data_IF_226647600461
#
_entry.id   IF_226647600461
#
_cell.length_a   1.000
_cell.length_b   1.000
_cell.length_c   1.000
_cell.angle_alpha   90.00
_cell.angle_beta   90.00
_cell.angle_gamma   90.00
#
_symmetry.space_group_name_H-M   'P 1'
#
loop_
_entity.id
_entity.type
_entity.pdbx_description
1 polymer ?
#
# COMPACT_ATOMS: atom_id res chain seq x y z
N UNK A 1 15.92 -6.27 13.47
CA UNK A 1 14.35 -5.80 13.34
C UNK A 1 14.16 -4.38 13.33
N UNK A 2 14.47 -3.69 14.40
CA UNK A 2 14.73 -1.82 14.76
C UNK A 2 14.55 -1.17 13.30
N UNK A 3 15.38 -1.47 12.23
CA UNK A 3 15.69 -0.64 11.12
C UNK A 3 14.34 0.21 10.59
N UNK A 4 12.86 -0.70 10.48
CA UNK A 4 12.04 -0.38 9.71
C UNK A 4 10.25 -0.02 10.88
N UNK A 5 11.01 -0.23 11.67
CA UNK A 5 10.00 -0.20 12.79
C UNK A 5 8.75 1.23 12.72
N UNK A 6 9.41 1.79 12.51
CA UNK A 6 9.18 3.24 12.10
C UNK A 6 8.28 3.36 10.94
N UNK A 7 8.26 2.75 9.62
CA UNK A 7 7.14 2.59 9.03
C UNK A 7 5.83 2.14 9.20
N UNK A 8 5.30 1.27 10.04
CA UNK A 8 4.79 0.57 10.28
C UNK A 8 3.61 1.23 10.96
N UNK A 9 3.49 2.75 11.49
CA UNK A 9 2.76 3.32 12.07
C UNK A 9 1.87 3.87 10.57
N UNK A 10 2.83 4.24 9.83
CA UNK A 10 2.81 4.97 8.07
C UNK A 10 1.81 3.78 7.10
N UNK A 11 2.02 2.37 7.72
CA UNK A 11 1.37 1.90 7.21
C UNK A 11 -0.54 1.30 7.38
N UNK A 12 -0.22 1.71 8.77
CA UNK A 12 -1.82 1.59 9.49
C UNK A 12 -1.94 3.24 9.06
N UNK A 13 -1.65 3.81 9.33
CA UNK A 13 -2.22 5.80 8.86
C UNK A 13 -2.93 5.58 7.31
N UNK A 14 -2.08 4.53 6.38
CA UNK A 14 -2.70 3.92 4.96
C UNK A 14 -3.78 4.06 4.76
N UNK A 15 -3.52 2.74 5.49
CA UNK A 15 -4.64 1.56 5.85
C UNK A 15 -5.93 2.12 6.37
N UNK A 16 -5.45 3.14 7.17
CA UNK A 16 -7.09 3.68 8.06
C UNK A 16 -7.65 4.84 7.13
N UNK A 17 -6.56 5.66 5.91
CA UNK A 17 -7.13 6.58 5.58
C UNK A 17 -7.96 5.75 4.44
N UNK A 18 -7.69 4.95 3.62
CA UNK A 18 -8.40 4.24 2.39
C UNK A 18 -9.42 3.48 3.30
N UNK A 19 -10.02 3.15 4.50
CA UNK A 19 -10.77 2.91 5.32
C UNK A 19 -12.02 4.04 5.38
N UNK A 20 -11.19 5.20 5.99
CA UNK A 20 -12.02 6.36 6.03
C UNK A 20 -12.32 7.14 5.25
N UNK A 21 -11.58 6.95 3.59
CA UNK A 21 -12.45 7.23 2.35
C UNK A 21 -13.52 6.73 1.94
N UNK A 22 -14.13 5.02 2.23
CA UNK A 22 -14.46 4.39 1.67
C UNK A 22 -16.18 3.72 2.59
N UNK A 23 -15.78 4.37 4.10
CA UNK A 23 -16.72 4.34 4.95
C UNK A 23 -17.51 5.42 5.22
N UNK A 24 -16.59 6.62 5.73
CA UNK A 24 -17.37 8.25 5.75
C UNK A 24 -17.27 8.85 5.20
N UNK A 25 -19.02 8.69 4.70
CA UNK A 25 -19.48 9.59 3.75
C UNK A 25 -20.34 10.45 4.10
N UNK A 26 -20.57 10.49 5.27
CA UNK A 26 -21.58 11.55 6.10
C UNK A 26 -21.05 12.43 6.34
N UNK A 27 -19.71 12.97 6.52
CA UNK A 27 -18.92 13.91 7.07
C UNK A 27 -17.84 14.47 5.71
N UNK A 28 -17.81 15.87 5.55
CA UNK A 28 -16.86 16.68 4.51
C UNK A 28 -15.95 17.13 5.08
N UNK A 29 -15.81 17.19 6.52
CA UNK A 29 -14.83 18.34 7.36
C UNK A 29 -13.81 17.04 8.16
N UNK A 30 -13.49 15.96 7.72
CA UNK A 30 -12.25 14.98 7.76
C UNK A 30 -11.31 15.93 7.70
N UNK A 31 -10.40 15.44 8.24
CA UNK A 31 -8.80 15.70 7.98
C UNK A 31 -8.26 15.23 6.57
N UNK A 32 -7.65 16.17 6.17
CA UNK A 32 -6.86 15.82 4.45
C UNK A 32 -6.34 14.59 4.25
N UNK A 33 -5.69 14.32 5.37
CA UNK A 33 -4.64 12.88 5.54
C UNK A 33 -5.56 11.86 5.41
N UNK A 34 -7.02 11.78 5.81
CA UNK A 34 -7.40 10.57 5.62
C UNK A 34 -8.81 11.03 4.48
N UNK A 35 -8.87 12.12 4.24
CA UNK A 35 -9.71 12.78 3.24
C UNK A 35 -9.56 11.90 1.36
N UNK A 36 -8.14 11.76 1.46
CA UNK A 36 -7.36 11.26 0.02
C UNK A 36 -6.89 9.54 0.59
N UNK A 37 -7.60 8.84 0.22
CA UNK A 37 -7.19 7.42 0.70
C UNK A 37 -6.47 7.24 -0.73
N UNK A 38 -6.89 7.26 -1.64
CA UNK A 38 -5.68 6.26 -2.89
C UNK A 38 -4.35 7.03 -2.87
N UNK A 39 -4.12 8.30 -2.44
CA UNK A 39 -2.63 8.56 -1.99
C UNK A 39 -1.79 7.79 -1.22
N UNK A 40 -2.66 7.04 -0.44
CA UNK A 40 -1.69 5.82 0.65
C UNK A 40 -1.52 4.58 -0.21
N UNK A 41 -1.70 4.39 -1.40
CA UNK A 41 -1.88 3.09 -2.36
C UNK A 41 -0.55 2.96 -3.25
N UNK A 42 0.10 4.51 -3.24
CA UNK A 42 1.11 5.14 -3.78
C UNK A 42 1.88 4.82 -3.07
N UNK A 43 1.88 5.30 -1.81
CA UNK A 43 2.89 5.20 -0.44
C UNK A 43 3.15 3.24 -0.45
N UNK A 44 2.00 3.09 -0.72
CA UNK A 44 2.41 1.08 -0.19
C UNK A 44 3.27 0.87 -1.41
N UNK A 45 2.71 1.45 -2.72
CA UNK A 45 4.27 0.31 -4.13
C UNK A 45 4.80 0.90 -3.68
N UNK A 46 5.43 2.45 -3.64
CA UNK A 46 6.96 3.11 -3.21
C UNK A 46 7.47 2.24 -2.30
N UNK A 47 7.03 2.37 -1.27
CA UNK A 47 7.68 2.01 -0.13
C UNK A 47 7.79 -0.16 -0.06
N UNK A 48 6.64 -0.57 -0.96
CA UNK A 48 7.52 -1.64 -1.27
C UNK A 48 8.27 -2.08 -1.85
N UNK A 49 8.31 -1.50 -3.11
CA UNK A 49 9.39 -1.52 -3.93
C UNK A 49 10.94 -0.81 -2.94
N UNK A 50 10.81 -0.23 -2.31
CA UNK A 50 12.20 0.51 -1.54
C UNK A 50 12.16 -0.67 0.04
N UNK A 51 11.00 -1.57 0.55
CA UNK A 51 11.68 -1.94 1.40
C UNK A 51 12.19 -3.82 0.79
N UNK A 52 11.65 -4.15 0.00
CA UNK A 52 12.27 -5.85 -1.19
C UNK A 52 13.49 -5.33 -1.60
N UNK A 53 13.76 -3.87 -2.09
CA UNK A 53 14.93 -3.91 -3.23
C UNK A 53 16.08 -3.34 -1.78
N UNK A 54 15.72 -2.76 -0.27
CA UNK A 54 16.94 -2.83 0.86
C UNK A 54 16.73 -4.19 1.47
N UNK A 55 15.97 -5.18 1.51
CA UNK A 55 16.08 -6.20 1.94
C UNK A 55 17.00 -7.48 1.22
N UNK A 56 16.50 -7.26 -0.22
CA UNK A 56 17.34 -8.06 -0.88
C UNK A 56 18.35 -7.30 -1.70
N UNK A 57 19.57 -6.26 -0.72
CA UNK A 57 20.70 -5.74 -1.21
C UNK A 57 22.13 -6.55 -1.16
N UNK A 58 21.82 -7.25 -0.36
CA UNK A 58 23.22 -8.05 0.06
C UNK A 58 23.10 -9.27 0.40
N UNK A 59 21.53 -9.79 -0.53
CA UNK A 59 21.31 -11.32 0.09
C UNK A 59 20.78 -11.80 -1.25
N UNK A 60 21.23 -12.74 -2.36
CA UNK A 60 20.42 -13.77 -3.17
C UNK A 60 18.84 -13.88 -3.22
N UNK A 61 18.54 -13.73 -4.10
CA UNK A 61 17.22 -14.04 -4.59
C UNK A 61 16.87 -15.48 -4.12
N UNK A 62 16.55 -16.58 -3.08
CA UNK A 62 15.83 -17.65 -3.71
C UNK A 62 14.35 -17.39 -4.62
N UNK A 63 14.37 -18.09 -5.74
CA UNK A 63 13.09 -17.32 -5.69
C UNK A 63 11.90 -18.65 -5.34
N UNK A 64 11.67 -19.42 -5.72
CA UNK A 64 10.92 -20.57 -4.56
C UNK A 64 10.35 -19.93 -3.29
N UNK A 65 11.50 -19.60 -2.47
CA UNK A 65 11.33 -18.78 -1.06
C UNK A 65 11.11 -17.83 -0.99
N UNK A 66 11.25 -17.03 -2.08
CA UNK A 66 10.71 -15.70 -2.41
C UNK A 66 9.24 -15.33 -2.65
N UNK A 67 8.39 -16.26 -3.58
CA UNK A 67 7.34 -16.01 -3.92
C UNK A 67 6.75 -16.96 -2.65
N UNK A 68 6.62 -17.96 -2.38
CA UNK A 68 5.79 -19.31 -1.56
C UNK A 68 5.83 -18.01 -0.24
N UNK A 69 6.62 -17.20 0.16
CA UNK A 69 6.98 -16.70 1.80
C UNK A 69 5.41 -15.06 1.42
N UNK A 70 5.77 -14.90 0.02
CA UNK A 70 4.73 -13.67 -0.62
C UNK A 70 3.55 -13.94 -0.95
N UNK A 71 3.19 -14.87 -1.10
CA UNK A 71 1.53 -15.28 -1.11
C UNK A 71 0.92 -15.98 -0.40
N UNK A 72 2.06 -16.38 0.89
CA UNK A 72 1.42 -16.91 2.35
C UNK A 72 1.25 -15.59 2.90
N UNK A 73 2.19 -15.15 2.17
CA UNK A 73 1.20 -13.37 3.56
C UNK A 73 0.75 -12.86 3.07
N UNK A 74 -0.35 -13.15 2.05
CA UNK A 74 -1.47 -12.01 2.06
C UNK A 74 -2.69 -13.01 1.21
N UNK A 75 -2.31 -13.88 0.48
CA UNK A 75 -2.98 -14.68 -0.12
C UNK A 75 -4.76 -15.18 1.12
N UNK A 76 -3.87 -15.78 2.23
CA UNK A 76 -5.10 -16.81 2.80
C UNK A 76 -6.19 -15.63 3.12
N UNK A 77 -5.77 -14.47 3.88
CA UNK A 77 -6.37 -13.37 4.44
C UNK A 77 -7.75 -12.74 3.27
N UNK A 78 -6.29 -12.58 2.24
CA UNK A 78 -7.36 -12.39 0.60
C UNK A 78 -8.27 -13.34 0.37
N UNK A 79 -8.37 -14.57 0.42
CA UNK A 79 -9.37 -15.33 -0.01
C UNK A 79 -10.23 -15.36 1.32
N UNK A 80 -10.21 -15.60 2.40
CA UNK A 80 -11.25 -15.25 3.36
C UNK A 80 -12.18 -13.98 3.15
N UNK A 81 -11.00 -12.52 2.69
CA UNK A 81 -12.28 -11.40 2.42
C UNK A 81 -13.11 -12.04 0.72
N UNK A 82 -12.73 -13.02 -0.12
CA UNK A 82 -13.60 -12.94 -0.99
C UNK A 82 -14.85 -13.80 -0.29
N UNK A 83 -14.31 -15.22 0.54
CA UNK A 83 -15.49 -15.36 0.90
C UNK A 83 -16.92 -14.89 1.86
N UNK A 84 -16.30 -13.95 2.47
CA UNK A 84 -16.91 -13.45 3.18
C UNK A 84 -18.16 -12.17 2.26
N UNK A 85 -17.74 -11.95 0.60
CA UNK A 85 -18.36 -11.63 -0.10
C UNK A 85 -18.94 -11.94 -1.40
N UNK A 86 -18.74 -13.84 -0.49
CA UNK A 86 -19.03 -14.63 -1.54
C UNK A 86 -20.57 -14.48 -2.20
N UNK A 87 -21.54 -13.84 -1.74
CA UNK A 87 -23.41 -13.89 -1.89
C UNK A 87 -23.31 -12.70 -2.71
N UNK A 88 -22.37 -11.39 -3.06
CA UNK A 88 -22.14 -10.42 -3.49
C UNK A 88 -22.32 -9.80 -4.80
N UNK A 89 -22.49 -11.04 -5.84
CA UNK A 89 -22.51 -10.88 -7.46
C UNK A 89 -20.79 -10.54 -7.83
N UNK A 90 -20.76 -11.13 -8.69
CA UNK A 90 -19.56 -11.01 -9.41
C UNK A 90 -18.40 -12.37 -10.26
N UNK A 91 -17.41 -12.39 -11.30
CA UNK A 91 -17.26 -13.46 -12.02
C UNK A 91 -15.93 -13.23 -10.90
N UNK A 92 -15.98 -14.36 -9.70
CA UNK A 92 -15.09 -14.31 -8.84
C UNK A 92 -13.63 -14.99 -9.42
N UNK A 93 -13.14 -15.67 -10.72
CA UNK A 93 -12.42 -16.09 -11.36
C UNK A 93 -11.19 -15.15 -11.37
N UNK A 94 -11.17 -14.04 -11.83
CA UNK A 94 -10.24 -12.99 -11.76
C UNK A 94 -9.71 -12.68 -10.43
N UNK A 95 -10.72 -12.63 -9.24
CA UNK A 95 -10.26 -11.99 -8.15
C UNK A 95 -9.56 -13.38 -7.70
N UNK A 96 -9.82 -14.60 -7.63
CA UNK A 96 -9.07 -15.98 -7.22
C UNK A 96 -7.67 -15.67 -7.71
N UNK A 97 -7.56 -15.41 -8.80
CA UNK A 97 -6.33 -15.41 -9.71
C UNK A 97 -5.45 -14.25 -9.70
N UNK A 98 -5.90 -12.84 -8.57
CA UNK A 98 -5.61 -11.54 -8.57
C UNK A 98 -4.81 -11.26 -10.01
N UNK A 99 -6.19 -11.33 -10.58
CA UNK A 99 -6.01 -10.69 -12.07
C UNK A 99 -7.09 -9.54 -12.46
N UNK A 100 -7.96 -9.25 -11.50
CA UNK A 100 -9.07 -8.34 -11.87
C UNK A 100 -8.43 -6.86 -12.53
N UNK A 101 -7.44 -6.33 -12.30
CA UNK A 101 -6.81 -5.25 -12.14
C UNK A 101 -6.29 -5.30 -14.18
N UNK A 102 -6.01 -6.15 -14.75
CA UNK A 102 -5.14 -6.31 -15.93
C UNK A 102 -6.98 -6.76 -16.31
N UNK A 103 -8.00 -6.92 -16.23
CA UNK A 103 -9.27 -6.75 -17.05
C UNK A 103 -9.38 -5.37 -16.80
N UNK A 104 -9.92 -4.95 -17.50
CA UNK A 104 -10.47 -3.54 -17.33
C UNK A 104 -12.13 -3.57 -17.49
N UNK A 105 -12.67 -2.20 -16.55
CA UNK A 105 -13.71 -3.04 -15.97
C UNK A 105 -14.19 -4.00 -15.21
N UNK A 106 -13.01 -4.43 -14.37
CA UNK A 106 -13.52 -6.27 -13.14
C UNK A 106 -12.74 -5.16 -12.15
N UNK A 107 -11.62 -4.57 -12.57
CA UNK A 107 -11.00 -3.92 -10.84
C UNK A 107 -11.51 -4.21 -9.47
N UNK A 108 -12.82 -3.32 -9.65
CA UNK A 108 -13.42 -3.43 -8.60
C UNK A 108 -14.59 -3.52 -8.22
N UNK A 109 -14.91 -5.12 -9.20
CA UNK A 109 -16.21 -5.18 -8.90
C UNK A 109 -16.54 -6.41 -7.85
N UNK A 110 -15.78 -6.80 -6.94
CA UNK A 110 -15.92 -7.65 -6.10
C UNK A 110 -15.42 -6.78 -4.63
N UNK A 111 -14.39 -7.14 -4.17
CA UNK A 111 -13.43 -6.54 -3.37
C UNK A 111 -12.96 -5.34 -3.70
N UNK A 112 -14.12 -4.50 -3.75
CA UNK A 112 -13.19 -3.20 -4.23
C UNK A 112 -11.86 -2.56 -4.14
N UNK A 113 -11.17 -3.06 -2.69
CA UNK A 113 -10.13 -2.32 -2.34
C UNK A 113 -9.18 -3.47 -2.77
N UNK A 114 -9.05 -4.60 -3.07
CA UNK A 114 -8.13 -5.37 -3.50
C UNK A 114 -7.74 -5.58 -4.80
N UNK A 115 -8.12 -4.31 -5.75
CA UNK A 115 -7.34 -4.18 -7.14
C UNK A 115 -5.90 -3.98 -6.67
N UNK A 116 -5.40 -3.14 -5.43
CA UNK A 116 -4.07 -2.79 -5.43
C UNK A 116 -2.98 -4.25 -5.01
N UNK A 117 -4.07 -5.16 -4.71
CA UNK A 117 -2.98 -6.52 -4.13
C UNK A 117 -2.83 -7.52 -5.66
N UNK A 118 -4.11 -7.33 -6.65
CA UNK A 118 -3.71 -7.54 -7.85
C UNK A 118 -2.57 -6.77 -8.49
N UNK A 119 -2.54 -5.42 -8.56
CA UNK A 119 -1.64 -4.76 -9.11
C UNK A 119 0.21 -5.25 -7.99
N UNK A 120 -0.10 -5.18 -6.45
CA UNK A 120 1.14 -5.94 -5.86
C UNK A 120 1.89 -7.06 -6.34
N UNK A 121 0.77 -8.25 -6.40
CA UNK A 121 1.32 -9.14 -7.17
C UNK A 121 1.93 -9.47 -8.50
N UNK A 122 1.77 -8.52 -9.27
CA UNK A 122 2.38 -8.25 -10.56
C UNK A 122 3.73 -7.83 -10.51
N UNK A 123 3.55 -7.15 -10.14
CA UNK A 123 4.74 -6.17 -8.90
C UNK A 123 5.96 -7.09 -8.09
N UNK A 124 5.56 -7.78 -7.34
CA UNK A 124 5.86 -8.75 -6.77
C UNK A 124 6.84 -9.97 -7.50
N UNK A 125 5.80 -10.78 -9.03
CA UNK A 125 6.40 -11.57 -9.87
C UNK A 125 7.59 -10.88 -10.32
N UNK A 126 7.66 -9.38 -11.11
CA UNK A 126 8.31 -8.81 -11.96
C UNK A 126 10.07 -8.74 -11.04
N UNK A 127 9.61 -8.66 -9.55
CA UNK A 127 10.76 -7.99 -8.88
C UNK A 127 11.66 -8.21 -8.77
N UNK A 128 12.51 -9.87 -8.89
CA UNK A 128 13.36 -10.45 -9.22
C UNK A 128 14.38 -10.59 -10.44
N UNK A 129 13.33 -9.83 -11.38
CA UNK A 129 13.78 -9.35 -12.50
C UNK A 129 14.37 -7.95 -12.87
N UNK A 130 13.00 -7.49 -12.19
CA UNK A 130 13.71 -5.87 -12.16
C UNK A 130 15.26 -5.87 -11.21
N UNK A 131 15.32 -6.17 -10.08
CA UNK A 131 16.32 -6.86 -9.26
C UNK A 131 17.54 -6.84 -9.81
N UNK A 132 17.70 -7.67 -10.36
CA UNK A 132 18.62 -8.15 -11.48
C UNK A 132 19.20 -7.20 -12.78
N UNK A 133 17.92 -6.30 -13.33
CA UNK A 133 18.33 -5.50 -14.20
C UNK A 133 19.15 -4.64 -13.53
N UNK A 134 18.16 -3.70 -12.36
CA UNK A 134 19.00 -3.07 -11.38
C UNK A 134 20.36 -2.83 -11.19
N UNK A 135 21.19 -3.99 -10.84
CA UNK A 135 22.21 -4.77 -10.34
C UNK A 135 23.17 -4.63 -11.84
N UNK A 136 22.74 -4.83 -12.55
CA UNK A 136 23.66 -5.67 -14.17
C UNK A 136 23.37 -3.85 -14.47
N UNK A 137 22.82 -3.45 -14.61
CA UNK A 137 22.47 -1.90 -15.65
C UNK A 137 22.21 -0.84 -14.38
N UNK A 138 22.83 -0.44 -13.92
CA UNK A 138 22.59 0.53 -12.97
C UNK A 138 22.37 2.14 -13.34
N UNK A 139 22.64 2.56 -14.35
CA UNK A 139 22.67 4.16 -14.72
C UNK A 139 21.52 3.80 -16.09
N UNK A 140 21.05 2.58 -16.70
CA UNK A 140 20.15 2.32 -17.36
C UNK A 140 18.75 2.73 -16.76
N UNK A 141 18.66 1.68 -15.67
CA UNK A 141 17.56 1.59 -14.95
C UNK A 141 16.86 2.57 -14.43
N UNK A 142 18.02 3.45 -13.63
CA UNK A 142 17.75 5.06 -13.19
C UNK A 142 17.16 5.37 -14.56
N UNK A 143 17.43 5.40 -15.58
CA UNK A 143 16.66 6.18 -17.06
C UNK A 143 15.37 5.70 -17.10
N UNK A 144 15.46 4.81 -16.88
CA UNK A 144 13.81 3.45 -17.20
C UNK A 144 13.32 4.15 -16.38
N UNK A 145 13.46 4.26 -15.00
CA UNK A 145 12.87 4.35 -13.69
C UNK A 145 12.12 5.94 -14.65
N UNK A 146 12.84 7.14 -14.52
CA UNK A 146 12.34 8.58 -14.55
C UNK A 146 11.55 8.26 -15.63
N UNK A 147 12.12 7.44 -17.18
CA UNK A 147 11.22 7.51 -18.25
C UNK A 147 9.46 7.13 -18.02
N UNK A 148 9.54 5.99 -17.19
CA UNK A 148 8.34 5.52 -17.34
C UNK A 148 7.27 6.34 -16.24
N UNK A 149 8.30 7.14 -14.87
CA UNK A 149 7.32 8.33 -14.36
C UNK A 149 6.43 9.62 -15.24
N UNK A 150 7.13 9.37 -16.47
CA UNK A 150 6.99 10.80 -16.93
C UNK A 150 5.81 10.14 -17.86
N UNK A 151 6.24 8.77 -18.85
CA UNK A 151 5.11 8.32 -19.29
C UNK A 151 3.82 7.75 -18.78
N UNK A 152 3.67 7.50 -17.35
CA UNK A 152 2.14 6.94 -16.26
C UNK A 152 1.81 8.17 -16.07
N UNK A 153 2.36 9.63 -15.46
CA UNK A 153 2.35 11.20 -15.50
C UNK A 153 1.42 11.40 -17.03
N UNK A 154 2.46 11.44 -18.30
CA UNK A 154 1.17 11.59 -19.02
C UNK A 154 -0.07 11.02 -20.20
N UNK A 155 0.20 9.85 -19.81
CA UNK A 155 -0.60 9.10 -20.02
C UNK A 155 -1.92 9.24 -19.18
N UNK A 156 -1.77 9.74 -17.31
CA UNK A 156 -2.80 9.72 -17.02
C UNK A 156 -3.46 11.36 -17.00
N UNK A 157 -2.35 12.13 -17.34
CA UNK A 157 -3.24 13.59 -17.67
C UNK A 157 -3.78 13.40 -18.87
N UNK A 158 -3.33 12.85 -19.97
CA UNK A 158 -3.80 12.69 -20.86
C UNK A 158 -5.33 11.92 -21.00
N UNK A 159 -5.92 11.08 -20.28
CA UNK A 159 -6.69 10.34 -20.58
C UNK A 159 -7.61 10.58 -19.03
N UNK A 160 -7.23 11.87 -18.05
CA UNK A 160 -7.83 11.94 -16.53
C UNK A 160 -9.21 12.37 -17.56
N UNK A 161 -9.27 13.45 -17.93
CA UNK A 161 -10.28 14.21 -18.61
C UNK A 161 -12.01 13.00 -19.26
N UNK A 162 -11.08 12.04 -19.69
CA UNK A 162 -12.08 11.02 -20.04
C UNK A 162 -12.56 9.55 -19.22
N UNK A 163 -12.53 10.34 -17.90
CA UNK A 163 -12.57 9.23 -16.80
C UNK A 163 -13.48 9.12 -16.12
N UNK A 164 -14.88 9.39 -17.23
CA UNK A 164 -16.03 9.60 -17.10
C UNK A 164 -16.34 8.10 -18.24
N UNK A 165 -15.68 7.52 -19.02
CA UNK A 165 -15.82 6.29 -19.06
C UNK A 165 -14.98 5.33 -18.47
N UNK A 166 -15.84 4.25 -17.83
CA UNK A 166 -15.77 2.62 -17.11
C UNK A 166 -14.13 2.81 -17.42
N UNK A 167 -14.08 2.24 -18.68
CA UNK A 167 -13.00 1.45 -19.45
C UNK A 167 -11.25 2.33 -18.88
N UNK A 168 -11.95 3.78 -19.68
CA UNK A 168 -10.50 4.42 -19.08
C UNK A 168 -10.22 4.80 -18.02
N UNK A 169 -11.29 4.69 -17.00
CA UNK A 169 -11.09 5.42 -15.58
C UNK A 169 -10.07 4.13 -14.69
N UNK A 170 -10.60 2.34 -14.99
CA UNK A 170 -10.38 1.45 -15.34
C UNK A 170 -8.86 1.09 -15.21
N UNK A 171 -8.53 2.04 -16.73
CA UNK A 171 -7.18 1.83 -17.27
C UNK A 171 -5.91 2.67 -16.73
N UNK A 172 -6.84 4.10 -16.25
CA UNK A 172 -5.56 4.61 -16.10
C UNK A 172 -5.06 4.60 -14.05
N UNK A 173 -5.62 4.13 -13.37
CA UNK A 173 -6.16 4.39 -12.23
C UNK A 173 -5.98 2.50 -11.43
N UNK A 174 -6.09 1.78 -12.56
CA UNK A 174 -6.13 0.36 -11.45
C UNK A 174 -5.27 -0.61 -12.22
N UNK A 175 -4.97 -0.31 -13.67
CA UNK A 175 -4.03 -0.96 -14.25
C UNK A 175 -2.59 -1.17 -14.00
N UNK A 176 -2.36 -2.43 -14.12
CA UNK A 176 -1.04 -2.65 -13.54
C UNK A 176 0.35 -2.13 -14.03
N UNK A 177 0.48 -1.83 -15.03
CA UNK A 177 1.87 -1.11 -15.53
C UNK A 177 1.42 0.59 -15.29
N UNK A 178 0.29 1.21 -14.79
CA UNK A 178 0.32 2.67 -14.31
C UNK A 178 0.75 3.05 -13.26
N UNK A 179 1.18 1.62 -12.39
CA UNK A 179 1.62 1.45 -10.92
C UNK A 179 3.61 0.89 -10.72
N UNK A 180 3.66 0.38 -12.22
CA UNK A 180 5.36 -0.37 -11.74
C UNK A 180 6.35 1.45 -11.83
N UNK A 181 6.04 2.42 -12.27
CA UNK A 181 6.79 3.24 -12.24
C UNK A 181 6.99 4.19 -10.85
N UNK A 182 6.26 3.67 -9.63
CA UNK A 182 6.19 4.10 -8.52
C UNK A 182 6.87 3.18 -7.74
N UNK A 183 6.88 1.50 -8.19
CA UNK A 183 7.17 0.94 -7.58
C UNK A 183 9.05 0.58 -7.95
N UNK A 184 9.62 0.65 -9.17
CA UNK A 184 10.61 1.11 -9.25
C UNK A 184 11.30 2.32 -8.91
N UNK A 185 10.70 3.30 -8.77
CA UNK A 185 11.47 4.30 -7.88
C UNK A 185 11.53 4.33 -6.56
N UNK A 186 11.11 3.42 -5.48
CA UNK A 186 11.28 2.78 -4.50
C UNK A 186 12.30 2.20 -4.44
N UNK A 187 12.47 1.16 -5.55
CA UNK A 187 13.88 0.47 -6.01
C UNK A 187 14.98 1.22 -5.99
N UNK A 188 15.00 2.54 -6.63
CA UNK A 188 16.10 3.27 -7.10
C UNK A 188 16.43 3.91 -5.51
N UNK A 189 14.98 4.72 -4.67
CA UNK A 189 15.42 5.20 -3.43
C UNK A 189 16.24 3.96 -2.85
N UNK A 190 16.04 2.73 -2.74
CA UNK A 190 16.95 1.84 -2.10
C UNK A 190 18.29 1.93 -1.67
N UNK A 191 18.70 2.35 -3.22
CA UNK A 191 19.99 2.32 -3.69
C UNK A 191 20.51 3.43 -3.22
N UNK A 192 19.69 4.49 -3.58
CA UNK A 192 20.66 6.07 -2.81
C UNK A 192 20.85 6.15 -1.44
N UNK A 193 19.49 5.74 -0.86
CA UNK A 193 19.68 5.88 0.48
C UNK A 193 20.53 5.15 1.14
N UNK A 194 21.25 3.96 0.84
CA UNK A 194 21.97 3.34 1.36
C UNK A 194 24.24 4.02 1.26
N UNK A 195 24.18 5.16 0.73
CA UNK A 195 25.29 5.37 0.44
C UNK A 195 24.90 6.86 1.47
N UNK A 196 23.86 7.20 2.25
CA UNK A 196 24.02 8.22 3.14
C UNK A 196 23.78 7.43 4.24
N UNK A 197 24.47 8.22 5.27
CA UNK A 197 24.48 7.76 7.30
C UNK A 197 23.16 8.27 7.71
N UNK A 198 23.03 7.25 8.32
CA UNK A 198 22.39 8.06 9.57
C UNK A 198 22.32 9.06 10.15
N UNK A 199 21.47 9.51 10.70
CA UNK A 199 21.78 11.12 11.89
C UNK A 199 20.60 11.56 12.35
N UNK A 200 21.01 11.46 14.01
CA UNK A 200 20.04 12.04 14.83
C UNK A 200 18.44 13.06 14.46
N UNK A 201 19.61 14.39 13.98
CA UNK A 201 18.80 15.44 12.93
C UNK A 201 17.58 15.33 11.70
N UNK A 202 17.94 14.12 11.27
CA UNK A 202 16.79 13.77 10.74
C UNK A 202 15.19 13.62 11.61
N UNK A 203 15.13 13.22 12.62
CA UNK A 203 14.29 13.40 13.95
C UNK A 203 13.53 14.60 13.62
N UNK A 204 14.42 15.94 13.40
CA UNK A 204 13.78 17.15 13.01
C UNK A 204 13.25 17.26 12.10
N UNK A 205 13.93 17.26 10.96
CA UNK A 205 13.36 17.14 9.06
C UNK A 205 12.14 16.71 9.52
N UNK A 206 11.93 15.31 9.94
CA UNK A 206 10.68 14.26 9.50
C UNK A 206 9.41 15.13 10.31
N UNK A 207 9.97 15.80 11.68
CA UNK A 207 8.50 16.86 12.45
C UNK A 207 8.43 17.83 11.56
N UNK A 208 9.35 18.82 10.87
CA UNK A 208 9.39 19.94 10.00
C UNK A 208 8.96 19.96 8.66
N UNK A 209 8.89 18.36 7.95
CA UNK A 209 8.32 17.91 6.81
C UNK A 209 7.15 17.53 7.11
N UNK A 210 6.61 17.08 8.30
CA UNK A 210 4.77 17.24 8.46
C UNK A 210 4.30 18.13 9.01
N UNK A 211 5.25 19.36 9.58
CA UNK A 211 4.68 20.66 9.47
C UNK A 211 3.96 21.35 8.30
N UNK A 212 5.31 21.18 7.58
CA UNK A 212 5.48 21.36 6.13
C UNK A 212 3.82 20.83 5.21
N UNK A 213 3.53 19.64 5.48
CA UNK A 213 2.66 19.13 4.36
C UNK A 213 1.32 19.65 5.39
N UNK A 214 1.69 19.84 6.57
CA UNK A 214 -0.18 19.92 6.98
C UNK A 214 -0.58 21.43 6.40
N UNK A 215 0.99 22.34 6.31
CA UNK A 215 0.60 23.67 5.93
C UNK A 215 0.41 24.03 4.52
N UNK A 216 1.17 22.68 3.37
CA UNK A 216 0.94 23.15 2.20
C UNK A 216 -0.24 22.41 1.21
N UNK A 217 -1.03 21.38 2.40
CA UNK A 217 -2.44 20.57 1.71
C UNK A 217 -2.99 21.51 1.79
N UNK A 218 -3.44 22.65 2.07
CA UNK A 218 -4.31 23.94 2.30
C UNK A 218 -4.47 24.38 0.79
N UNK A 219 -3.29 24.39 -0.31
CA UNK A 219 -3.36 24.99 -1.62
C UNK A 219 -2.68 24.63 -2.45
N UNK A 220 -3.38 23.21 -2.44
CA UNK A 220 -2.68 22.10 -3.77
C UNK A 220 -4.04 21.76 -4.39
N UNK A 221 -4.59 22.30 -5.08
CA UNK A 221 -5.93 21.82 -6.13
C UNK A 221 -5.28 21.75 -7.27
N UNK A 222 -4.30 22.01 -7.80
CA UNK A 222 -3.62 21.05 -9.12
C UNK A 222 -3.09 19.63 -9.67
N UNK A 223 -2.76 19.62 -8.63
CA UNK A 223 -2.21 18.01 -8.61
C UNK A 223 -3.30 16.89 -8.35
N UNK A 224 -3.17 16.38 -9.20
CA UNK A 224 -4.25 14.64 -9.28
C UNK A 224 -3.24 14.51 -7.86
N UNK A 225 -4.08 13.95 -7.04
CA UNK A 225 -4.04 12.91 -5.95
C UNK A 225 -3.99 11.46 -6.67
N UNK A 226 -4.15 11.10 -7.42
CA UNK A 226 -3.97 9.96 -8.36
C UNK A 226 -3.09 9.81 -9.20
N UNK A 227 -1.93 10.41 -9.83
CA UNK A 227 -1.18 10.50 -9.79
C UNK A 227 -0.37 9.89 -9.64
N UNK A 228 1.11 9.00 -10.57
CA UNK A 228 2.04 8.76 -9.99
C UNK A 228 3.51 9.79 -9.61
N UNK A 229 3.30 11.33 -9.66
CA UNK A 229 4.00 12.40 -9.20
C UNK A 229 3.54 12.36 -8.10
N UNK A 230 2.18 11.74 -7.45
CA UNK A 230 1.96 11.83 -6.07
C UNK A 230 3.19 11.46 -5.06
N UNK A 231 3.52 10.16 -5.86
CA UNK A 231 5.16 9.68 -5.23
C UNK A 231 5.84 10.21 -4.59
N UNK A 232 6.32 11.21 -5.65
CA UNK A 232 7.47 12.01 -5.07
C UNK A 232 6.98 12.55 -4.06
N UNK A 233 5.98 13.29 -3.10
CA UNK A 233 5.56 13.75 -1.84
C UNK A 233 6.52 12.39 -1.19
N UNK A 234 5.98 11.00 -1.50
CA UNK A 234 6.55 10.68 -0.05
C UNK A 234 7.79 9.99 -0.25
N UNK A 235 8.82 10.81 -0.70
CA UNK A 235 10.23 10.43 -1.26
C UNK A 235 10.96 10.76 0.18
N UNK A 236 11.01 12.03 0.27
CA UNK A 236 11.35 12.82 1.54
C UNK A 236 10.70 12.40 3.09
N UNK A 237 9.82 11.46 3.29
CA UNK A 237 9.16 11.14 4.41
C UNK A 237 10.26 9.34 4.01
N UNK A 238 9.94 8.77 3.15
CA UNK A 238 11.11 7.71 3.57
C UNK A 238 12.57 7.95 3.62
N UNK A 239 12.88 8.62 3.10
CA UNK A 239 14.46 9.05 2.87
C UNK A 239 14.77 9.47 4.46
N UNK A 240 13.64 10.31 4.98
CA UNK A 240 13.84 11.29 6.44
C UNK A 240 13.73 9.93 7.38
N UNK A 241 12.90 9.26 7.30
CA UNK A 241 12.33 8.15 8.47
C UNK A 241 13.64 6.85 8.11
N UNK A 242 14.27 6.12 6.90
CA UNK A 242 14.97 5.40 7.34
C UNK A 242 16.34 5.94 7.81
N UNK A 243 16.97 7.20 7.30
CA UNK A 243 18.11 7.90 8.21
C UNK A 243 17.78 8.11 9.76
N UNK A 244 16.89 8.58 10.14
CA UNK A 244 16.48 8.59 11.26
C UNK A 244 17.06 7.61 11.79
N UNK A 245 17.91 8.06 13.22
CA UNK A 245 18.51 7.10 14.40
C UNK A 245 18.25 8.05 15.69
N UNK A 246 17.27 8.79 15.54
CA UNK A 246 17.41 9.60 16.88
C UNK A 246 15.87 9.53 17.56
N UNK A 247 15.27 11.16 18.31
CA UNK A 247 13.88 10.46 19.19
C UNK A 247 13.13 9.83 18.22
N UNK A 248 12.69 10.26 17.21
CA UNK A 248 11.46 10.29 16.41
C UNK A 248 11.28 9.07 15.66
N UNK A 249 12.42 8.35 15.06
CA UNK A 249 12.78 6.83 15.15
C UNK A 249 11.76 5.77 16.10
N UNK A 250 12.85 6.31 17.38
CA UNK A 250 12.61 5.16 18.42
C UNK A 250 11.04 5.54 18.88
N UNK A 251 10.59 7.00 18.93
CA UNK A 251 9.10 6.72 19.20
C UNK A 251 7.94 6.08 17.99
N UNK A 252 8.31 6.20 17.17
CA UNK A 252 7.22 5.60 15.49
C UNK A 252 7.70 4.26 15.68
N UNK A 253 9.06 3.96 15.89
CA UNK A 253 9.41 2.32 16.41
C UNK A 253 9.03 1.42 17.82
N UNK A 254 8.33 2.16 18.03
CA UNK A 254 7.48 1.68 19.93
C UNK A 254 6.99 0.25 18.91
N UNK A 255 6.55 -0.68 20.27
CA UNK A 255 5.79 -1.79 20.78
C UNK A 255 4.64 -1.35 19.65
N UNK A 256 4.30 -0.32 20.15
CA UNK A 256 2.12 0.04 19.99
C UNK A 256 2.11 0.06 18.95
N UNK A 257 2.90 0.94 18.00
CA UNK A 257 2.78 1.44 16.60
C UNK A 257 3.46 0.16 15.42
N UNK A 258 4.01 -0.55 15.75
CA UNK A 258 4.45 -1.74 15.32
C UNK A 258 3.58 -2.73 15.26
N UNK A 259 2.59 -3.03 16.10
CA UNK A 259 1.47 -3.48 16.39
C UNK A 259 0.23 -2.98 15.88
N UNK A 260 0.24 -1.76 15.55
CA UNK A 260 -0.77 -1.11 14.46
C UNK A 260 -0.69 -1.03 13.37
N UNK A 261 0.58 -1.22 13.11
CA UNK A 261 0.98 -1.40 11.45
C UNK A 261 0.84 -3.00 11.05
N UNK A 262 1.24 -3.71 11.64
CA UNK A 262 0.91 -5.09 11.92
C UNK A 262 -0.51 -5.53 11.12
N UNK A 263 -1.41 -4.90 11.73
CA UNK A 263 -3.00 -4.88 11.97
C UNK A 263 -3.42 -4.50 10.38
N UNK A 264 -2.43 -3.32 9.63
CA UNK A 264 -2.83 -2.46 8.21
C UNK A 264 -3.19 -3.70 7.42
N UNK A 265 -2.60 -4.75 6.97
CA UNK A 265 -3.24 -5.32 5.65
C UNK A 265 -4.61 -5.81 5.79
N UNK A 266 -4.49 -6.45 7.36
CA UNK A 266 -6.27 -7.22 7.68
C UNK A 266 -6.87 -5.88 7.66
N UNK A 267 -7.01 -4.61 8.44
CA UNK A 267 -7.56 -3.46 8.05
C UNK A 267 -7.93 -3.34 6.39
N UNK A 268 -7.34 -3.48 5.69
CA UNK A 268 -7.14 -3.01 4.22
C UNK A 268 -7.84 -4.05 3.41
N UNK A 269 -7.29 -4.96 3.66
CA UNK A 269 -8.37 -6.13 2.79
C UNK A 269 -9.79 -6.46 3.11
N UNK A 270 -9.94 -6.11 4.96
CA UNK A 270 -11.34 -6.37 5.45
C UNK A 270 -12.20 -5.27 4.99
N UNK A 271 -11.97 -4.18 5.28
CA UNK A 271 -12.96 -3.35 5.48
C UNK A 271 -14.01 -3.09 4.52
N UNK A 272 -13.69 -3.49 3.22
CA UNK A 272 -14.57 -3.36 2.36
C UNK A 272 -15.92 -4.29 2.14
N UNK A 273 -15.66 -5.79 2.90
CA UNK A 273 -16.28 -7.16 3.05
C UNK A 273 -17.35 -6.77 4.41
N UNK A 274 -16.47 -6.17 5.24
CA UNK A 274 -16.98 -5.92 6.60
C UNK A 274 -18.18 -5.21 6.34
N UNK A 275 -17.82 -3.80 5.43
CA UNK A 275 -18.68 -2.08 5.65
C UNK A 275 -19.89 -3.59 4.79
N UNK A 276 -19.91 -3.62 3.85
CA UNK A 276 -21.19 -4.58 3.39
C UNK A 276 -22.28 -5.82 4.59
N UNK A 277 -21.28 -5.90 5.33
CA UNK A 277 -21.71 -6.91 6.63
C UNK A 277 -22.43 -5.99 7.43
N UNK A 278 -21.63 -5.02 8.08
CA UNK A 278 -21.98 -4.27 8.99
C UNK A 278 -23.49 -3.38 8.48
N UNK A 279 -23.68 -2.79 7.06
CA UNK A 279 -24.62 -2.40 6.46
C UNK A 279 -25.85 -3.29 6.33
N UNK A 280 -25.63 -4.25 5.95
CA UNK A 280 -27.18 -5.06 5.82
C UNK A 280 -27.18 -5.80 7.18
N UNK A 281 -26.73 -6.03 8.00
CA UNK A 281 -26.83 -6.92 9.31
C UNK A 281 -26.64 -5.82 11.02
N UNK A 282 -26.63 -4.94 10.78
CA UNK A 282 -26.47 -4.15 11.89
C UNK A 282 -27.03 -2.62 11.42
N UNK A 283 -26.31 -1.36 10.72
CA UNK A 283 -26.66 -0.37 10.69
C UNK A 283 -26.28 0.50 9.42
N UNK A 284 -26.71 1.35 8.91
CA UNK A 284 -26.10 2.14 7.66
C UNK A 284 -24.86 3.15 8.48
N UNK A 285 -23.41 3.57 8.19
CA UNK A 285 -22.63 4.23 8.64
C UNK A 285 -23.27 5.74 8.24
N UNK A 286 -23.97 6.31 8.92
CA UNK A 286 -23.96 7.74 8.31
C UNK A 286 -24.03 8.83 9.64
N UNK A 287 -23.25 7.99 10.70
CA UNK A 287 -23.27 8.94 11.79
C UNK A 287 -22.00 8.61 12.69
N UNK A 288 -21.71 9.40 13.83
CA UNK A 288 -19.51 8.87 14.13
C UNK A 288 -20.24 7.49 15.38
N UNK A 289 -21.29 7.48 15.81
CA UNK A 289 -21.22 6.28 16.57
C UNK A 289 -21.33 5.09 15.55
N UNK A 290 -22.08 4.72 14.85
CA UNK A 290 -22.18 3.96 13.81
C UNK A 290 -20.94 3.38 13.01
N UNK A 291 -20.37 4.79 12.83
CA UNK A 291 -18.69 4.63 12.42
C UNK A 291 -17.78 3.67 13.83
N UNK A 292 -17.76 4.29 14.82
CA UNK A 292 -16.89 4.14 15.89
C UNK A 292 -17.02 2.82 16.14
N UNK A 293 -18.78 1.81 16.21
CA UNK A 293 -18.81 0.61 16.23
C UNK A 293 -18.65 -0.29 15.19
N UNK A 294 -18.25 0.01 13.82
CA UNK A 294 -17.80 -0.61 12.86
C UNK A 294 -16.58 -0.59 13.06
N UNK A 295 -15.45 0.71 13.37
CA UNK A 295 -14.00 0.33 13.35
C UNK A 295 -13.81 -0.53 15.14
N UNK A 296 -14.74 -0.24 15.93
CA UNK A 296 -14.07 -1.55 16.72
C UNK A 296 -13.94 -3.02 16.56
N UNK A 297 -15.25 -3.27 15.50
CA UNK A 297 -15.64 -4.67 14.74
C UNK A 297 -14.22 -5.05 13.82
N UNK A 298 -13.75 -3.89 13.64
CA UNK A 298 -12.73 -4.20 12.08
C UNK A 298 -11.32 -4.46 12.87
N UNK A 299 -11.34 -3.58 14.16
CA UNK A 299 -9.84 -3.98 14.50
C UNK A 299 -9.90 -5.67 15.49
N UNK A 300 -11.19 -5.90 16.16
CA UNK A 300 -11.08 -7.55 16.69
C UNK A 300 -10.85 -8.19 15.39
N UNK A 301 -11.85 -7.94 13.88
CA UNK A 301 -11.46 -8.93 13.64
C UNK A 301 -10.46 -9.13 13.03
N UNK A 302 -9.48 -7.68 12.56
CA UNK A 302 -8.03 -7.90 12.24
C UNK A 302 -6.99 -8.59 13.20
N UNK A 303 -7.51 -8.37 14.10
CA UNK A 303 -6.70 -8.92 15.30
C UNK A 303 -6.79 -10.66 15.29
N UNK A 304 -8.19 -11.09 15.12
CA UNK A 304 -8.46 -12.35 15.24
C UNK A 304 -7.77 -13.00 13.83
N UNK A 305 -8.01 -12.11 12.73
CA UNK A 305 -7.39 -12.89 11.28
C UNK A 305 -5.80 -13.06 11.25
N UNK A 306 -5.51 -11.83 11.89
CA UNK A 306 -3.67 -12.02 11.96
C UNK A 306 -3.02 -12.92 13.17
N UNK A 307 -3.84 -13.45 14.24
CA UNK A 307 -3.35 -14.63 14.73
C UNK A 307 -3.40 -16.14 14.08
N UNK A 308 -5.31 -16.55 13.88
CA UNK A 308 -5.92 -17.58 12.98
C UNK A 308 -5.13 -17.67 11.95
N UNK A 309 -4.94 -16.87 11.11
CA UNK A 309 -5.00 -17.06 9.52
C UNK A 309 -3.41 -16.78 9.22
N UNK A 310 -2.93 -15.38 9.28
CA UNK A 310 -1.40 -14.89 8.65
C UNK A 310 -0.45 -15.78 9.77
N UNK A 311 -0.45 -15.82 10.92
CA UNK A 311 0.82 -16.06 11.90
C UNK A 311 0.19 -17.85 11.52
N UNK A 312 -0.46 -18.26 11.88
CA UNK A 312 -0.80 -19.67 11.81
C UNK A 312 -0.28 -20.52 10.29
N UNK A 313 -0.80 -19.49 9.28
CA UNK A 313 -0.52 -20.10 7.85
C UNK A 313 1.42 -19.85 7.76
N UNK A 314 1.72 -18.75 8.35
CA UNK A 314 3.47 -18.26 8.40
C UNK A 314 4.54 -19.44 9.00
N UNK A 315 3.91 -19.55 10.36
CA UNK A 315 4.37 -20.56 10.91
C UNK A 315 4.27 -22.12 10.45
N UNK A 316 3.18 -22.58 10.04
CA UNK A 316 3.62 -23.95 8.87
C UNK A 316 4.68 -23.84 8.23
N UNK A 317 4.40 -22.78 7.35
CA UNK A 317 5.70 -22.66 6.33
C UNK A 317 7.12 -22.95 6.86
N UNK A 318 7.28 -21.91 8.01
CA UNK A 318 8.67 -22.02 8.49
C UNK A 318 9.02 -23.38 8.82
N UNK A 319 8.06 -23.90 9.36
CA UNK A 319 8.18 -25.59 9.76
C UNK A 319 8.03 -26.34 7.95
N UNK A 320 7.45 -25.95 7.31
CA UNK A 320 7.34 -27.14 5.87
C UNK A 320 8.49 -26.83 5.12
N UNK A 321 9.40 -25.60 4.86
CA UNK A 321 10.21 -25.08 3.88
C UNK A 321 11.34 -24.80 4.57
N UNK A 322 11.49 -24.59 5.68
CA UNK A 322 13.05 -24.64 6.49
C UNK A 322 13.26 -22.97 6.43
N UNK A 323 11.77 -22.50 6.61
CA UNK A 323 12.38 -20.45 6.07
C UNK A 323 12.51 -19.88 7.42
#
# INVERSE_FOLDING_TARGET
>A
MKKYSQFEIFRFIGAFSVLFFHVVKFDNNIPVIFKNGPIWVYFFFLLSGFLLSYSYSKREINIKKFYLTRLFKFYPLYIFSLILLFKLSGKMIYHIFLIQSWVFGKALNYNSSAWYLSTFSFLIIIFPFLKKIQEKYPKMFFSIAILLNFYTYYVYISFINYSNIDFIHHAINYFPLMHIATFVFGMELSKQVKKLKSKKYYSYIVVLYFIFLSLFNQYNVKIPYVSTLVTLSFFPLIVFLILDDGIVSSFLGNNFFVYLGSLSFSIYILHIPMYFLYEKYISEINNYENFIIFFILIIIISNFTKYFIEIKYYNFLCKKYNV
#
